data_IF_744052924220
#
_entry.id   IF_744052924220
#
_cell.length_a   1.000
_cell.length_b   1.000
_cell.length_c   1.000
_cell.angle_alpha   90.00
_cell.angle_beta   90.00
_cell.angle_gamma   90.00
#
_symmetry.space_group_name_H-M   'P 1'
#
loop_
_entity.id
_entity.type
_entity.pdbx_description
1 polymer ?
#
# COMPACT_ATOMS: atom_id res chain seq x y z
N UNK A 1 4.48 10.69 2.51
CA UNK A 1 4.17 10.28 1.41
C UNK A 1 2.93 11.08 0.74
N UNK A 2 3.27 11.01 -0.76
CA UNK A 2 2.04 12.04 -1.45
C UNK A 2 1.85 11.52 -3.23
N UNK A 3 1.04 11.56 -3.77
CA UNK A 3 0.25 11.07 -4.91
C UNK A 3 1.27 12.17 -5.64
N UNK A 4 1.92 11.44 -6.37
CA UNK A 4 2.03 13.00 -8.17
C UNK A 4 0.98 12.88 -8.68
N UNK A 5 0.78 14.53 -9.20
CA UNK A 5 -0.29 15.32 -10.09
C UNK A 5 -0.58 14.50 -11.40
N UNK A 6 0.52 14.57 -11.88
CA UNK A 6 0.75 13.41 -13.51
C UNK A 6 1.51 12.21 -13.57
N UNK A 7 1.17 11.28 -13.27
CA UNK A 7 1.88 10.01 -12.45
C UNK A 7 2.81 9.71 -13.51
N UNK A 8 3.89 9.01 -13.92
CA UNK A 8 4.65 8.39 -15.16
C UNK A 8 3.45 7.27 -15.83
N UNK A 9 2.90 6.69 -15.43
CA UNK A 9 2.06 5.77 -16.03
C UNK A 9 0.93 5.53 -15.18
N UNK A 10 -0.30 4.67 -15.50
CA UNK A 10 -0.96 4.32 -15.06
C UNK A 10 -0.60 3.42 -13.64
N UNK A 11 -1.72 2.73 -12.76
CA UNK A 11 -1.32 1.75 -11.97
C UNK A 11 -1.90 0.34 -12.49
N UNK A 12 -0.67 -0.70 -12.15
CA UNK A 12 -0.77 -1.82 -12.64
C UNK A 12 -1.10 -3.11 -12.01
N UNK A 13 -1.13 -3.05 -11.04
CA UNK A 13 -1.32 -3.81 -9.40
C UNK A 13 -2.32 -3.71 -8.74
N UNK A 14 -3.36 -4.13 -8.33
CA UNK A 14 -4.47 -4.36 -7.56
C UNK A 14 -4.03 -3.04 -5.92
N UNK A 15 -2.71 -3.50 -5.62
CA UNK A 15 -1.91 -3.11 -4.78
C UNK A 15 -2.12 -1.13 -4.97
N UNK A 16 -1.25 -0.89 -6.08
CA UNK A 16 -0.95 0.09 -6.75
C UNK A 16 -2.37 1.14 -6.62
N UNK A 17 -3.61 0.26 -7.08
CA UNK A 17 -4.78 0.74 -7.38
C UNK A 17 -5.27 1.38 -5.65
N UNK A 18 -5.19 0.22 -4.76
CA UNK A 18 -5.72 0.49 -3.30
C UNK A 18 -4.74 1.35 -2.38
N UNK A 19 -3.43 1.34 -2.97
CA UNK A 19 -2.63 2.58 -2.44
C UNK A 19 -2.87 4.15 -3.13
N UNK A 20 -3.08 4.14 -4.39
CA UNK A 20 -3.73 5.76 -4.70
C UNK A 20 -5.02 5.84 -4.14
N UNK A 21 -6.05 4.92 -4.00
CA UNK A 21 -7.48 5.25 -3.65
C UNK A 21 -7.05 5.43 -1.89
N UNK A 22 -6.19 4.96 -1.15
CA UNK A 22 -6.08 5.38 -0.04
C UNK A 22 -5.39 6.71 0.29
N UNK A 23 -4.52 7.34 -0.53
CA UNK A 23 -4.08 8.36 -0.40
C UNK A 23 -5.20 9.38 -1.12
N UNK A 24 -5.45 9.26 -2.00
CA UNK A 24 -6.39 10.01 -2.56
C UNK A 24 -7.64 10.33 -1.39
N UNK A 25 -8.12 9.38 -0.01
CA UNK A 25 -8.82 9.56 0.79
C UNK A 25 -8.43 10.36 2.09
N UNK A 26 -6.98 9.80 2.32
CA UNK A 26 -7.00 10.42 3.33
C UNK A 26 -5.23 11.70 3.32
N UNK A 27 -5.03 11.87 2.16
CA UNK A 27 -3.91 12.65 1.68
C UNK A 27 -3.04 12.31 1.73
N UNK A 28 -1.74 13.36 2.04
CA UNK A 28 -0.54 12.64 2.68
C UNK A 28 -0.50 11.96 4.04
N UNK A 29 0.19 10.92 4.07
CA UNK A 29 0.79 9.69 5.36
C UNK A 29 1.84 9.26 5.46
N UNK A 30 2.33 9.00 6.65
CA UNK A 30 3.37 8.20 6.73
C UNK A 30 3.67 6.45 5.85
N UNK A 31 4.57 6.11 5.15
CA UNK A 31 4.78 5.14 4.06
C UNK A 31 4.28 3.85 5.49
N UNK A 32 4.40 3.67 6.58
CA UNK A 32 4.01 2.88 7.96
C UNK A 32 2.77 2.47 8.08
N UNK A 33 1.95 3.93 8.48
CA UNK A 33 0.94 4.08 8.56
C UNK A 33 -0.17 3.41 7.09
N UNK A 34 0.26 3.55 5.90
CA UNK A 34 -0.01 3.69 4.89
C UNK A 34 -0.33 1.78 4.66
N UNK A 35 0.82 1.15 4.32
CA UNK A 35 1.22 0.13 4.86
C UNK A 35 0.18 -0.78 5.41
N UNK A 36 -0.06 -0.39 6.70
CA UNK A 36 -0.63 -0.79 7.97
C UNK A 36 -2.17 -1.12 7.41
N UNK A 37 -2.70 0.41 7.09
CA UNK A 37 -4.06 0.36 6.43
C UNK A 37 -4.41 -0.76 5.32
N UNK A 38 -3.70 -0.60 4.84
CA UNK A 38 -4.16 -1.52 3.19
C UNK A 38 -3.47 -2.78 3.42
N UNK A 39 -2.62 -3.47 4.30
CA UNK A 39 -2.44 -5.08 4.92
C UNK A 39 -3.98 -5.28 5.13
N UNK A 40 -4.06 -4.65 6.66
CA UNK A 40 -5.81 -4.38 7.16
C UNK A 40 -6.80 -4.67 6.47
N UNK A 41 -7.27 -3.86 5.16
CA UNK A 41 -8.21 -3.95 4.23
C UNK A 41 -7.64 -5.25 3.04
N UNK A 42 -6.84 -6.05 2.88
CA UNK A 42 -6.36 -6.56 2.28
C UNK A 42 -7.00 -8.04 2.82
N UNK A 43 -6.75 -8.13 3.95
CA UNK A 43 -6.74 -9.15 4.75
C UNK A 43 -8.14 -9.16 4.84
N UNK A 44 -9.05 -7.83 5.32
CA UNK A 44 -10.12 -7.89 5.77
C UNK A 44 -11.24 -8.37 4.58
N UNK A 45 -10.61 -7.82 3.10
CA UNK A 45 -11.32 -8.96 1.73
C UNK A 45 -11.10 -10.08 1.33
N UNK A 46 -10.23 -10.54 1.75
CA UNK A 46 -10.12 -12.52 1.99
C UNK A 46 -10.42 -12.45 2.36
N UNK A 47 -10.65 -12.69 4.01
CA UNK A 47 -11.46 -12.74 4.71
C UNK A 47 -13.17 -13.00 4.89
N UNK A 48 -13.71 -12.01 3.94
CA UNK A 48 -15.09 -11.57 3.35
C UNK A 48 -15.25 -12.49 2.09
N UNK A 49 -14.17 -12.90 1.78
CA UNK A 49 -14.29 -14.08 0.62
C UNK A 49 -14.65 -15.27 0.43
N UNK A 50 -14.91 -15.70 1.93
CA UNK A 50 -14.81 -17.09 2.15
C UNK A 50 -13.11 -17.79 2.40
N UNK A 51 -12.12 -16.90 2.75
CA UNK A 51 -11.12 -17.66 3.19
C UNK A 51 -10.85 -18.39 4.29
N UNK A 52 -11.70 -18.85 4.94
CA UNK A 52 -11.58 -19.34 6.23
C UNK A 52 -11.35 -21.20 6.24
N UNK A 53 -10.88 -21.32 5.00
CA UNK A 53 -10.06 -22.86 4.76
C UNK A 53 -8.61 -22.78 4.47
N UNK A 54 -7.98 -21.79 4.24
CA UNK A 54 -6.37 -22.39 5.23
C UNK A 54 -5.67 -21.03 5.19
N UNK A 55 -4.23 -21.10 5.95
CA UNK A 55 -3.51 -20.77 6.58
C UNK A 55 -3.21 -19.36 6.48
N UNK A 56 -4.22 -18.18 6.25
CA UNK A 56 -4.26 -16.75 6.26
C UNK A 56 -4.66 -16.11 7.72
N UNK A 57 -5.09 -16.71 7.93
CA UNK A 57 -5.13 -16.73 9.64
C UNK A 57 -4.14 -16.54 10.80
N UNK A 58 -2.91 -17.35 10.15
CA UNK A 58 -1.83 -17.58 11.03
C UNK A 58 -0.94 -15.91 11.40
N UNK A 59 -0.54 -15.99 9.22
CA UNK A 59 0.04 -14.86 9.25
C UNK A 59 -0.22 -13.36 9.37
N UNK A 60 -1.94 -13.35 9.46
CA UNK A 60 -2.74 -12.03 9.58
C UNK A 60 -2.51 -11.30 8.43
N UNK A 61 -2.77 -10.00 8.81
CA UNK A 61 -2.67 -8.32 7.77
C UNK A 61 -0.77 -8.09 7.26
N UNK A 62 -0.22 -9.23 8.00
CA UNK A 62 1.06 -9.35 7.86
C UNK A 62 1.84 -9.85 6.56
N UNK A 63 0.68 -10.86 5.88
CA UNK A 63 1.15 -11.66 4.93
C UNK A 63 1.19 -10.87 3.74
N UNK A 64 0.67 -9.60 3.65
CA UNK A 64 0.69 -8.53 2.61
C UNK A 64 1.69 -7.62 2.71
N UNK A 65 2.38 -7.41 3.35
CA UNK A 65 3.25 -6.04 4.17
C UNK A 65 4.50 -5.97 2.94
N UNK A 66 4.64 -7.60 3.03
CA UNK A 66 6.05 -7.60 1.57
C UNK A 66 5.88 -7.34 0.39
N UNK A 67 4.46 -7.38 -0.06
CA UNK A 67 4.28 -6.92 -1.51
C UNK A 67 3.74 -5.59 -1.63
N UNK A 68 3.25 -5.22 0.08
CA UNK A 68 2.82 -3.53 -0.35
C UNK A 68 3.97 -2.97 -0.39
N UNK A 69 5.21 -3.04 0.67
CA UNK A 69 6.05 -2.67 0.27
C UNK A 69 7.03 -2.45 -0.67
N UNK A 70 7.26 -3.69 -1.72
CA UNK A 70 7.86 -4.14 -2.68
C UNK A 70 7.07 -2.84 -3.61
N UNK A 71 5.63 -3.42 -3.77
CA UNK A 71 5.10 -2.26 -4.63
C UNK A 71 5.20 -0.63 -4.45
N UNK A 72 4.91 -0.07 -3.61
CA UNK A 72 5.59 1.12 -2.74
C UNK A 72 6.54 1.46 -3.08
N UNK A 73 7.66 0.81 -3.41
CA UNK A 73 9.30 1.09 -3.30
C UNK A 73 8.60 1.35 -4.87
N UNK A 74 8.36 -0.10 -5.74
CA UNK A 74 8.25 0.37 -7.12
C UNK A 74 7.73 1.29 -7.86
N UNK A 75 6.80 1.99 -7.04
CA UNK A 75 5.82 3.00 -7.29
C UNK A 75 6.58 4.66 -7.45
N UNK A 76 7.83 4.64 -6.19
CA UNK A 76 8.24 5.43 -5.67
C UNK A 76 9.02 6.84 -7.25
N UNK A 77 8.58 7.97 -6.73
CA UNK A 77 8.88 8.93 -8.39
C UNK A 77 8.42 8.44 -9.67
N UNK A 78 6.97 8.05 -9.27
CA UNK A 78 6.25 6.94 -10.74
C UNK A 78 4.72 7.54 -10.66
N UNK A 79 4.33 6.78 -9.68
CA UNK A 79 2.74 7.44 -8.97
C UNK A 79 2.65 8.29 -7.87
N UNK A 80 3.50 7.92 -7.44
CA UNK A 80 3.93 8.59 -5.51
C UNK A 80 5.26 8.91 -5.79
N UNK A 81 5.23 10.15 -4.45
CA UNK A 81 6.34 10.35 -3.95
C UNK A 81 6.61 10.08 -2.11
N UNK A 82 7.10 9.03 -1.85
CA UNK A 82 8.34 8.95 -0.95
C UNK A 82 8.87 9.62 -0.28
N UNK A 83 8.63 11.17 0.62
CA UNK A 83 9.42 11.53 1.42
C UNK A 83 10.33 10.91 2.08
N UNK A 84 11.89 10.43 1.36
CA UNK A 84 12.59 10.36 2.68
C UNK A 84 12.87 11.38 3.49
N UNK A 85 12.71 11.60 4.54
CA UNK A 85 13.05 12.67 5.69
C UNK A 85 15.05 11.93 5.20
N UNK A 86 15.40 13.09 4.42
CA UNK A 86 16.36 13.85 4.21
C UNK A 86 17.03 14.04 5.13
N UNK A 87 17.91 13.41 6.12
CA UNK A 87 18.78 13.94 7.42
C UNK A 87 19.25 14.98 6.89
N UNK A 88 19.23 16.12 7.64
CA UNK A 88 20.18 17.32 7.03
C UNK A 88 21.67 17.31 7.06
N UNK A 89 22.22 16.88 5.74
CA UNK A 89 23.83 16.90 5.99
C UNK A 89 24.88 17.85 7.49
#
# INVERSE_FOLDING_TARGET
MRLIDSPRRSPATQIEWQLISALKKVGPVSSANLVKTIAADLYAAELRKGAAVLDIGLFGERLFTRDIIRELQAGDGILWDIKQEKEPA
#
